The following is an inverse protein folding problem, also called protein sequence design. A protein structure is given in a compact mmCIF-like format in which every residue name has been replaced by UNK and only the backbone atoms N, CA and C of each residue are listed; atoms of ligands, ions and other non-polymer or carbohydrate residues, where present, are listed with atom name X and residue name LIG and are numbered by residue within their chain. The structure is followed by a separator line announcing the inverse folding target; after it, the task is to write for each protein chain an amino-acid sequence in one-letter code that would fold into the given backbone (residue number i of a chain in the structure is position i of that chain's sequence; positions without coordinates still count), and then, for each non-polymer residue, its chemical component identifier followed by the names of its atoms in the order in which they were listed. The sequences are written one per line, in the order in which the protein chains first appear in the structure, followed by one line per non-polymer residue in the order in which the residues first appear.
data_IF_243153543620
#
_entry.id   IF_243153543620
#
_cell.length_a   1.000
_cell.length_b   1.000
_cell.length_c   1.000
_cell.angle_alpha   90.00
_cell.angle_beta   90.00
_cell.angle_gamma   90.00
#
_symmetry.space_group_name_H-M   'P 1'
#
loop_
_entity.id
_entity.type
_entity.pdbx_description
1 polymer ?
#
# COMPACT_ATOMS: atom_id res chain seq x y z
N UNK A 1 6.56 -41.95 -23.75
CA UNK A 1 5.48 -41.63 -22.34
C UNK A 1 5.64 -42.09 -21.02
N UNK A 2 6.67 -43.12 -20.84
CA UNK A 2 7.08 -43.27 -19.49
C UNK A 2 8.24 -42.35 -18.65
N UNK A 3 8.87 -41.07 -19.72
CA UNK A 3 9.74 -40.12 -18.82
C UNK A 3 9.36 -38.87 -18.63
N UNK A 4 7.99 -38.77 -18.67
CA UNK A 4 7.28 -37.91 -17.92
C UNK A 4 6.94 -37.97 -16.43
N UNK A 5 6.52 -39.73 -16.35
CA UNK A 5 6.17 -39.85 -15.30
C UNK A 5 7.39 -39.61 -14.08
N UNK A 6 8.54 -39.74 -14.41
CA UNK A 6 9.91 -40.02 -13.83
C UNK A 6 10.19 -38.32 -12.91
N UNK A 7 9.63 -37.60 -14.00
CA UNK A 7 9.65 -35.93 -13.21
C UNK A 7 8.73 -35.76 -12.47
N UNK A 8 7.85 -36.06 -12.37
CA UNK A 8 6.52 -35.72 -11.55
C UNK A 8 6.71 -35.57 -10.00
N UNK A 9 7.76 -36.64 -9.23
CA UNK A 9 7.90 -36.35 -7.83
C UNK A 9 8.84 -35.02 -7.75
N UNK A 10 9.62 -34.68 -8.63
CA UNK A 10 10.34 -33.24 -8.71
C UNK A 10 10.15 -32.44 -8.75
N UNK A 11 8.95 -32.27 -9.22
CA UNK A 11 7.46 -31.15 -9.61
C UNK A 11 6.70 -31.24 -8.55
N UNK A 12 6.81 -32.43 -7.98
CA UNK A 12 5.66 -32.28 -6.74
C UNK A 12 6.47 -32.00 -5.22
N UNK A 13 7.56 -32.48 -5.12
CA UNK A 13 8.68 -31.11 -4.41
C UNK A 13 8.65 -30.19 -4.48
N UNK A 14 8.50 -29.59 -5.35
CA UNK A 14 8.44 -28.08 -4.98
C UNK A 14 6.67 -27.23 -5.16
N UNK A 15 5.95 -28.24 -4.63
CA UNK A 15 4.76 -27.46 -4.75
C UNK A 15 4.44 -26.70 -3.48
N UNK A 16 5.17 -27.27 -2.16
CA UNK A 16 5.27 -26.29 -0.70
C UNK A 16 6.74 -25.28 -0.99
N UNK A 17 6.89 -25.00 -2.41
CA UNK A 17 7.66 -23.57 -2.76
C UNK A 17 6.72 -22.52 -3.34
N UNK A 18 5.94 -23.31 -4.08
CA UNK A 18 4.52 -22.58 -4.78
C UNK A 18 3.87 -21.96 -3.92
N UNK A 19 3.30 -23.03 -2.39
CA UNK A 19 2.27 -22.73 -1.45
C UNK A 19 3.09 -21.29 -0.79
N UNK A 20 4.26 -21.37 -0.16
CA UNK A 20 4.18 -20.06 0.27
C UNK A 20 4.80 -18.80 -0.50
N UNK A 21 4.55 -19.27 -1.71
CA UNK A 21 4.93 -18.17 -2.44
C UNK A 21 3.59 -17.13 -2.59
N UNK A 22 2.36 -17.97 -2.75
CA UNK A 22 1.20 -17.82 -2.61
C UNK A 22 0.12 -16.86 -0.98
N UNK A 23 0.65 -17.86 -0.23
CA UNK A 23 0.57 -17.31 1.31
C UNK A 23 1.33 -15.78 1.29
N UNK A 24 2.33 -15.90 0.55
CA UNK A 24 3.04 -14.17 0.76
C UNK A 24 2.59 -13.09 0.02
N UNK A 25 1.83 -13.80 -1.43
CA UNK A 25 0.85 -12.76 -1.76
C UNK A 25 -0.55 -12.22 -1.32
N UNK A 26 -0.63 -13.14 -0.69
CA UNK A 26 -2.12 -12.86 -0.14
C UNK A 26 -1.82 -12.30 1.05
N UNK A 27 -1.15 -12.28 2.11
CA UNK A 27 -0.61 -11.28 3.02
C UNK A 27 -0.37 -9.95 2.88
N UNK A 28 0.66 -9.57 1.39
CA UNK A 28 0.67 -8.23 1.03
C UNK A 28 -0.28 -7.67 0.52
N UNK A 29 -1.30 -8.38 -0.01
CA UNK A 29 -2.72 -7.74 -0.75
C UNK A 29 -3.29 -7.98 0.57
N UNK A 30 -4.12 -7.99 1.66
CA UNK A 30 -4.41 -8.03 2.79
C UNK A 30 -3.76 -6.60 3.28
N UNK A 31 -2.44 -6.85 3.72
CA UNK A 31 -1.70 -5.36 4.39
C UNK A 31 -1.92 -3.78 3.32
N UNK A 32 -1.86 -4.25 1.65
CA UNK A 32 -2.52 -3.11 1.10
C UNK A 32 -3.83 -2.45 1.31
N UNK A 33 -5.04 -3.61 1.51
CA UNK A 33 -6.30 -3.16 2.12
C UNK A 33 -6.71 -2.33 3.16
N UNK A 34 -5.83 -2.90 4.07
CA UNK A 34 -5.73 -2.50 5.94
C UNK A 34 -4.80 -0.76 5.24
N UNK A 35 -3.90 -0.85 4.49
CA UNK A 35 -3.06 0.20 4.67
C UNK A 35 -3.80 1.24 3.65
N UNK A 36 -4.61 1.03 2.60
CA UNK A 36 -5.37 2.08 1.84
C UNK A 36 -6.97 2.26 2.70
N UNK A 37 -7.32 1.58 3.78
CA UNK A 37 -8.22 2.03 4.48
C UNK A 37 -7.51 2.87 5.60
N UNK A 38 -6.74 2.77 5.95
CA UNK A 38 -6.43 3.68 7.07
C UNK A 38 -5.36 4.63 6.77
N UNK A 39 -4.88 4.94 6.23
CA UNK A 39 -4.12 5.74 5.45
C UNK A 39 -4.76 7.25 5.49
N UNK A 40 -5.85 7.20 4.59
CA UNK A 40 -6.68 8.22 3.92
C UNK A 40 -7.05 8.91 5.54
N UNK A 41 -7.75 8.70 6.60
CA UNK A 41 -8.22 8.60 7.88
C UNK A 41 -6.68 9.23 8.61
N UNK A 42 -5.24 8.73 8.81
CA UNK A 42 -4.44 9.36 9.14
C UNK A 42 -4.16 10.63 8.28
N UNK A 43 -4.20 11.03 6.91
CA UNK A 43 -3.55 11.55 6.45
C UNK A 43 -4.46 12.65 6.56
N UNK A 44 -6.02 12.99 6.69
CA UNK A 44 -6.70 13.85 7.27
C UNK A 44 -6.14 14.57 8.62
N UNK A 45 -5.73 13.81 9.63
CA UNK A 45 -5.54 14.10 10.59
C UNK A 45 -4.21 14.76 10.39
N UNK A 46 -3.43 14.09 9.86
CA UNK A 46 -1.57 14.74 9.54
C UNK A 46 -1.50 16.34 9.39
N UNK A 47 -2.53 16.04 7.91
CA UNK A 47 -2.88 17.56 7.17
C UNK A 47 -3.42 18.76 8.58
N UNK A 48 -4.74 18.26 9.13
CA UNK A 48 -5.01 18.87 9.85
C UNK A 48 -3.92 19.56 10.88
N UNK A 49 -2.95 18.91 11.74
CA UNK A 49 -1.84 18.84 12.66
C UNK A 49 -0.89 20.12 11.90
N UNK A 50 -0.09 20.05 10.46
CA UNK A 50 0.37 20.24 9.62
C UNK A 50 -0.15 21.93 9.72
N UNK A 51 -2.05 22.14 9.19
CA UNK A 51 -2.24 23.18 9.05
C UNK A 51 -2.46 23.89 10.83
N UNK A 52 -2.42 23.55 11.58
CA UNK A 52 -2.73 24.13 13.09
C UNK A 52 -0.78 24.06 12.95
N UNK A 53 -0.34 23.69 12.63
CA UNK A 53 1.44 24.29 13.36
C UNK A 53 1.29 25.41 12.14
N UNK A 54 1.19 25.73 11.10
CA UNK A 54 1.16 26.62 10.00
C UNK A 54 0.08 28.09 10.61
N UNK A 55 -1.14 27.44 11.08
CA UNK A 55 -1.76 28.32 12.06
C UNK A 55 -1.02 29.30 13.10
N UNK A 56 -0.51 28.53 13.98
CA UNK A 56 0.32 28.91 15.11
C UNK A 56 1.82 29.66 14.96
N UNK A 57 2.18 29.33 13.52
CA UNK A 57 3.38 30.38 13.00
C UNK A 57 3.23 31.82 12.71
N UNK A 58 1.55 31.86 12.31
CA UNK A 58 1.40 32.87 11.40
C UNK A 58 1.16 33.92 12.83
N UNK A 59 0.32 33.15 13.71
CA UNK A 59 -0.07 34.27 14.90
C UNK A 59 0.92 34.30 15.94
N UNK A 60 2.06 33.80 15.73
CA UNK A 60 3.13 34.18 16.83
C UNK A 60 3.82 35.28 16.84
N UNK A 61 3.60 36.45 15.38
CA UNK A 61 3.97 37.80 15.46
C UNK A 61 5.26 37.78 15.45
N UNK A 62 6.05 37.08 15.12
CA UNK A 62 7.67 37.75 15.74
C UNK A 62 8.19 37.27 17.01
N UNK A 63 7.71 36.89 17.83
CA UNK A 63 8.06 35.86 19.26
C UNK A 63 8.80 34.89 19.04
N UNK A 64 10.16 34.87 19.09
CA UNK A 64 11.39 33.65 18.66
C UNK A 64 10.86 32.52 19.80
N UNK A 65 10.35 32.26 20.56
CA UNK A 65 9.55 31.06 21.28
C UNK A 65 8.42 30.61 20.95
N UNK A 66 7.52 31.35 20.30
CA UNK A 66 5.80 31.16 19.85
C UNK A 66 6.19 30.61 18.21
N UNK A 67 7.14 31.60 17.49
CA UNK A 67 7.69 30.87 16.45
C UNK A 67 8.41 29.59 16.33
N UNK A 68 9.46 29.38 17.53
CA UNK A 68 10.11 27.87 17.72
C UNK A 68 9.10 26.87 17.96
N UNK A 69 7.94 26.83 19.17
CA UNK A 69 6.97 25.75 19.08
C UNK A 69 6.31 25.90 17.83
N UNK A 70 6.10 27.13 17.19
CA UNK A 70 5.23 26.55 16.00
C UNK A 70 5.37 25.68 14.56
N UNK A 71 7.22 25.96 15.00
CA UNK A 71 8.10 25.36 13.87
C UNK A 71 8.04 23.75 14.27
N UNK A 72 8.17 23.52 14.96
CA UNK A 72 8.15 21.88 15.78
C UNK A 72 6.38 21.60 15.36
N UNK A 73 5.44 22.06 15.25
CA UNK A 73 4.40 21.22 15.20
C UNK A 73 4.41 21.58 13.39
N UNK A 74 5.01 22.13 12.58
CA UNK A 74 5.11 22.35 11.29
C UNK A 74 5.77 20.79 10.98
N UNK A 75 7.30 20.92 11.38
CA UNK A 75 8.01 19.81 11.09
C UNK A 75 7.04 18.54 11.76
N UNK A 76 6.61 18.58 12.74
CA UNK A 76 5.93 17.34 13.13
C UNK A 76 5.24 16.60 12.26
N UNK A 77 3.97 18.00 11.44
CA UNK A 77 3.11 17.58 11.23
C UNK A 77 3.82 17.06 9.42
N UNK A 78 4.85 17.47 8.86
CA UNK A 78 5.06 17.23 7.90
C UNK A 78 5.69 15.52 7.38
N UNK A 79 6.75 16.09 8.48
CA UNK A 79 7.30 14.22 9.24
C UNK A 79 5.71 12.77 9.11
N UNK A 80 4.81 13.14 9.56
CA UNK A 80 3.67 12.74 10.00
C UNK A 80 2.90 12.22 8.44
N UNK A 81 2.99 13.12 7.57
CA UNK A 81 2.30 13.56 5.69
C UNK A 81 3.40 12.28 5.12
N UNK A 82 4.63 12.53 5.12
CA UNK A 82 6.09 12.25 4.01
C UNK A 82 5.91 10.38 4.92
N UNK A 83 5.88 10.47 6.29
CA UNK A 83 5.85 8.43 6.09
C UNK A 83 4.60 7.94 5.90
N UNK A 84 3.35 9.02 5.89
CA UNK A 84 2.22 8.20 5.05
C UNK A 84 2.49 7.85 3.66
N UNK A 85 3.10 8.61 2.94
CA UNK A 85 3.00 9.20 1.56
C UNK A 85 4.06 7.71 1.30
N UNK A 86 4.91 7.78 1.77
CA UNK A 86 6.14 7.23 1.83
C UNK A 86 5.72 5.44 2.02
N UNK A 87 5.19 4.87 3.07
CA UNK A 87 4.77 3.99 2.93
C UNK A 87 4.00 3.23 2.28
N UNK A 88 2.61 4.37 1.89
CA UNK A 88 1.86 4.18 0.31
C UNK A 88 2.17 3.69 -0.91
N UNK A 89 3.47 4.45 -1.19
CA UNK A 89 3.97 4.46 -1.98
C UNK A 89 5.00 3.43 -2.32
N UNK A 90 5.68 3.12 -1.17
CA UNK A 90 6.49 1.53 -1.18
C UNK A 90 5.13 0.26 -1.61
N UNK A 91 4.23 0.10 -0.97
CA UNK A 91 3.36 -0.80 -1.15
C UNK A 91 3.09 -0.80 -2.50
N UNK A 92 2.65 0.50 -3.04
CA UNK A 92 1.98 0.20 -4.41
C UNK A 92 2.97 -0.57 -5.67
N UNK A 93 4.46 0.08 -5.36
CA UNK A 93 5.47 -0.07 -6.13
C UNK A 93 5.92 -1.70 -5.61
N UNK A 94 5.53 -2.49 -4.41
CA UNK A 94 6.03 -3.95 -4.23
C UNK A 94 4.93 -4.22 -4.71
N UNK A 95 3.43 -3.74 -5.03
CA UNK A 95 2.50 -4.53 -5.73
C UNK A 95 1.78 -4.89 -6.81
N UNK A 96 2.46 -3.92 -8.11
CA UNK A 96 2.82 -3.56 -9.09
C UNK A 96 3.92 -4.39 -9.25
N UNK A 97 5.04 -4.33 -8.72
CA UNK A 97 6.22 -4.73 -10.09
C UNK A 97 5.74 -6.99 -9.71
N UNK A 98 5.29 -7.11 -8.55
CA UNK A 98 4.57 -8.27 -8.29
C UNK A 98 3.42 -8.97 -9.17
N UNK A 99 2.65 -7.91 -9.51
CA UNK A 99 1.46 -8.18 -10.45
C UNK A 99 0.53 -8.53 -9.76
N UNK A 100 0.20 -7.83 -8.40
CA UNK A 100 -0.89 -7.80 -7.14
C UNK A 100 -1.42 -6.99 -7.33
N UNK A 101 -2.36 -6.50 -8.60
CA UNK A 101 -3.33 -5.57 -8.77
C UNK A 101 -4.77 -5.84 -8.28
N UNK A 102 -5.10 -5.14 -6.70
CA UNK A 102 -6.04 -4.71 -6.63
C UNK A 102 -7.29 -4.15 -6.77
N UNK A 103 -7.35 -4.01 -7.85
CA UNK A 103 -8.64 -3.60 -8.92
C UNK A 103 -8.90 -4.64 -10.16
N UNK A 104 -7.60 -5.53 -10.11
CA UNK A 104 -8.08 -6.57 -11.55
C UNK A 104 -9.22 -7.35 -11.09
N UNK A 105 -10.28 -6.63 -11.32
CA UNK A 105 -11.52 -7.10 -11.97
C UNK A 105 -10.69 -8.36 -13.34
N UNK A 106 -10.57 -9.15 -12.76
CA UNK A 106 -10.76 -10.80 -13.77
C UNK A 106 -11.82 -10.50 -14.10
N UNK A 107 -12.07 -9.70 -15.38
CA UNK A 107 -13.25 -10.41 -16.25
C UNK A 107 -12.91 -11.74 -16.71
N UNK A 108 -13.61 -12.84 -15.86
CA UNK A 108 -13.80 -13.77 -16.60
C UNK A 108 -14.18 -13.87 -17.58
N UNK A 109 -13.56 -14.28 -18.78
CA UNK A 109 -13.71 -14.04 -20.08
C UNK A 109 -15.52 -14.77 -20.26
N UNK A 110 -15.80 -14.03 -20.21
CA UNK A 110 -17.57 -14.94 -20.43
C UNK A 110 -17.49 -15.77 -21.96
N UNK A 111 -17.17 -16.78 -21.61
CA UNK A 111 -17.60 -17.89 -22.42
C UNK A 111 -18.93 -18.03 -22.40
N UNK A 112 -19.73 -17.03 -22.68
CA UNK A 112 -21.26 -17.24 -23.42
C UNK A 112 -20.74 -17.53 -24.72
N UNK A 113 -20.79 -18.70 -25.24
CA UNK A 113 -20.63 -19.14 -26.81
C UNK A 113 -22.36 -18.81 -26.79
N UNK A 114 -22.67 -17.83 -27.65
CA UNK A 114 -24.15 -17.33 -27.96
C UNK A 114 -24.91 -16.20 -28.19
N UNK A 115 -24.29 -15.23 -28.42
CA UNK A 115 -24.55 -13.72 -28.66
C UNK A 115 -25.25 -13.56 -30.31
N UNK A 116 -25.83 -15.06 -30.78
CA UNK A 116 -25.97 -15.16 -32.42
C UNK A 116 -27.23 -13.62 -32.47
N UNK A 117 -26.68 -11.98 -32.67
CA UNK A 117 -27.42 -11.31 -33.53
C UNK A 117 -28.22 -10.31 -32.91
#
# INVERSE_FOLDING_TARGET
MKKLARVIPFALGLTPFLAIAGTLIDILGKLKELADAIVPLFMVIAVAVFLWGIIKYITAGGSPEKEKAARGFIIYGLIGIFVLVAFWGIIRIITTSFGIDPGGSQELPSIIPGKVK
#
